data_IF_862302417115
#
_entry.id   IF_862302417115
#
_cell.length_a   1.000
_cell.length_b   1.000
_cell.length_c   1.000
_cell.angle_alpha   90.00
_cell.angle_beta   90.00
_cell.angle_gamma   90.00
#
_symmetry.space_group_name_H-M   'P 1'
#
loop_
_entity.id
_entity.type
_entity.pdbx_description
1 polymer ?
#
# COMPACT_ATOMS: atom_id res chain seq x y z
N UNK A 1 6.53 14.53 -0.17
CA UNK A 1 5.58 13.76 -1.12
C UNK A 1 4.18 14.82 -1.44
N UNK A 2 3.58 15.39 -1.17
CA UNK A 2 2.41 15.96 -1.66
C UNK A 2 3.24 17.25 -2.10
N UNK A 3 3.90 17.88 -2.07
CA UNK A 3 4.83 19.00 -2.63
C UNK A 3 5.38 18.71 -4.04
N UNK A 4 5.33 17.13 -4.25
CA UNK A 4 6.18 17.10 -5.65
C UNK A 4 4.53 16.51 -6.74
N UNK A 5 3.65 16.08 -6.02
CA UNK A 5 2.35 16.16 -6.37
C UNK A 5 1.43 17.09 -6.59
N UNK A 6 1.26 18.27 -6.20
CA UNK A 6 0.43 19.61 -6.69
C UNK A 6 1.39 20.52 -7.04
N UNK A 7 2.92 20.27 -7.35
CA UNK A 7 3.52 21.24 -8.40
C UNK A 7 3.93 20.71 -9.64
N UNK A 8 3.55 21.83 -10.60
CA UNK A 8 4.05 21.18 -11.75
C UNK A 8 5.11 21.31 -12.43
N UNK A 9 6.07 21.84 -12.07
CA UNK A 9 7.57 21.91 -11.86
C UNK A 9 8.64 20.62 -11.32
N UNK A 10 9.43 20.22 -12.39
CA UNK A 10 10.45 19.33 -11.20
C UNK A 10 11.24 19.59 -10.28
N UNK A 11 11.15 19.33 -9.54
CA UNK A 11 11.84 19.44 -8.10
C UNK A 11 13.62 19.86 -8.19
N UNK A 12 14.19 20.27 -9.08
CA UNK A 12 14.99 21.35 -9.57
C UNK A 12 15.00 22.52 -10.06
N UNK A 13 13.58 22.47 -10.69
CA UNK A 13 13.47 24.14 -11.10
C UNK A 13 12.46 24.58 -9.60
N UNK A 14 11.73 23.54 -9.12
CA UNK A 14 10.54 24.33 -7.68
C UNK A 14 11.64 25.39 -7.07
N UNK A 15 12.92 25.36 -6.82
CA UNK A 15 13.52 26.32 -6.15
C UNK A 15 13.69 27.92 -6.90
N UNK A 16 14.30 27.94 -8.10
CA UNK A 16 14.38 28.96 -8.96
C UNK A 16 13.51 29.46 -9.81
N UNK A 17 11.95 28.94 -10.06
CA UNK A 17 10.89 29.13 -10.81
C UNK A 17 9.36 29.17 -10.16
N UNK A 18 9.18 28.43 -9.48
CA UNK A 18 8.16 28.49 -9.07
C UNK A 18 7.19 29.54 -8.15
N UNK A 19 6.16 29.63 -9.11
CA UNK A 19 5.78 30.94 -8.18
C UNK A 19 4.42 30.78 -7.37
N UNK A 20 4.47 29.81 -6.86
CA UNK A 20 3.40 28.83 -5.81
C UNK A 20 4.20 28.74 -4.75
N UNK A 21 5.72 29.09 -4.35
CA UNK A 21 6.60 28.35 -3.26
C UNK A 21 5.65 28.73 -2.57
N UNK A 22 5.15 29.82 -1.27
CA UNK A 22 4.77 30.01 -0.44
C UNK A 22 3.57 29.44 -0.16
N UNK A 23 3.02 28.91 -0.94
CA UNK A 23 1.69 28.03 -1.31
C UNK A 23 2.03 26.22 -0.97
N UNK A 24 3.23 26.12 -1.48
CA UNK A 24 3.77 24.44 -1.09
C UNK A 24 4.44 24.65 0.57
N UNK A 25 4.98 25.42 0.26
CA UNK A 25 5.46 25.72 2.40
C UNK A 25 4.50 25.47 2.83
N UNK A 26 3.34 26.03 2.58
CA UNK A 26 2.48 26.16 4.14
C UNK A 26 2.06 24.95 4.04
N UNK A 27 1.48 23.79 3.17
CA UNK A 27 1.39 22.20 3.39
C UNK A 27 2.85 21.17 3.36
N UNK A 28 3.96 21.92 3.70
CA UNK A 28 4.97 21.44 3.76
C UNK A 28 4.94 20.91 5.34
N UNK A 29 5.77 19.55 5.29
CA UNK A 29 4.84 18.29 6.50
C UNK A 29 4.41 18.30 7.04
N UNK A 30 2.69 18.63 6.48
CA UNK A 30 1.81 18.17 6.59
C UNK A 30 1.45 16.89 6.08
N UNK A 31 0.89 15.69 6.92
CA UNK A 31 0.89 14.28 6.23
C UNK A 31 -0.58 13.99 5.22
N UNK A 32 -0.16 13.28 4.12
CA UNK A 32 -1.91 13.48 3.18
C UNK A 32 -2.69 13.02 4.08
N UNK A 33 -2.50 12.22 4.78
CA UNK A 33 -4.10 11.63 5.53
C UNK A 33 -4.48 13.30 5.77
N UNK A 34 -3.88 13.43 7.04
CA UNK A 34 -4.24 15.03 7.41
C UNK A 34 -4.71 16.05 6.48
N UNK A 35 -3.86 16.29 5.88
CA UNK A 35 -4.49 17.27 4.45
C UNK A 35 -5.88 16.47 3.64
N UNK A 36 -5.53 15.53 3.31
CA UNK A 36 -7.00 14.80 2.85
C UNK A 36 -8.48 14.42 3.66
N UNK A 37 -7.75 14.36 4.82
CA UNK A 37 -9.38 14.37 6.15
C UNK A 37 -9.74 15.99 6.30
N UNK A 38 -8.95 16.80 5.79
CA UNK A 38 -9.28 18.16 5.97
C UNK A 38 -10.46 18.31 4.33
N UNK A 39 -10.11 18.00 3.60
CA UNK A 39 -10.28 18.29 2.25
C UNK A 39 -11.41 17.35 1.82
N UNK A 40 -11.76 16.08 2.16
CA UNK A 40 -12.37 15.35 1.53
C UNK A 40 -14.00 15.03 2.30
N UNK A 41 -15.06 15.00 1.49
CA UNK A 41 -15.88 14.80 2.73
C UNK A 41 -16.03 13.20 2.14
N UNK A 42 -17.12 12.12 3.42
CA UNK A 42 -17.14 10.85 3.18
C UNK A 42 -17.62 10.05 1.68
N UNK A 43 -16.94 9.13 1.64
CA UNK A 43 -17.29 8.69 -0.04
C UNK A 43 -16.38 9.46 -1.03
N UNK A 44 -15.81 10.81 -0.32
CA UNK A 44 -15.38 11.78 -1.78
C UNK A 44 -13.79 11.01 -1.50
N UNK A 45 -13.03 10.86 -3.16
CA UNK A 45 -11.73 10.94 -3.83
C UNK A 45 -11.73 12.30 -3.97
N UNK A 46 -10.16 12.19 -3.81
CA UNK A 46 -9.07 13.61 -4.30
C UNK A 46 -9.19 13.17 -6.07
N UNK A 47 -8.36 13.79 -6.77
CA UNK A 47 -8.03 14.16 -7.91
C UNK A 47 -7.00 13.16 -8.02
N UNK A 48 -6.76 12.82 -9.81
CA UNK A 48 -5.74 11.19 -9.66
C UNK A 48 -4.44 11.43 -9.61
N UNK A 49 -3.21 11.48 -9.09
CA UNK A 49 -1.90 11.32 -8.77
C UNK A 49 -1.05 10.30 -9.84
N UNK A 50 0.12 10.78 -9.93
CA UNK A 50 0.61 9.68 -10.83
C UNK A 50 2.25 9.55 -9.60
N UNK A 51 2.41 7.97 -9.48
CA UNK A 51 3.30 7.46 -8.56
C UNK A 51 4.89 7.65 -9.42
N UNK A 52 5.36 9.05 -8.26
CA UNK A 52 7.02 9.16 -8.41
C UNK A 52 8.04 7.98 -8.06
N UNK A 53 7.72 6.95 -7.03
CA UNK A 53 8.19 6.21 -6.33
C UNK A 53 9.28 5.61 -7.00
N UNK A 54 10.49 5.74 -7.41
CA UNK A 54 11.75 5.21 -7.79
C UNK A 54 11.71 3.46 -7.94
N UNK A 55 10.89 2.95 -7.16
CA UNK A 55 10.38 1.40 -6.87
C UNK A 55 9.68 1.13 -8.25
N UNK A 56 8.07 1.89 -8.37
CA UNK A 56 7.21 1.82 -8.84
C UNK A 56 8.05 1.79 -10.27
N UNK A 57 9.31 3.51 -10.47
CA UNK A 57 9.65 3.18 -11.89
C UNK A 57 11.13 2.15 -12.43
N UNK A 58 11.52 1.38 -11.46
CA UNK A 58 11.99 0.62 -11.40
C UNK A 58 11.76 -0.64 -11.89
N UNK A 59 10.24 -0.80 -11.51
CA UNK A 59 9.88 -2.59 -11.71
C UNK A 59 8.44 -2.32 -12.16
N UNK A 60 8.03 -1.56 -12.56
CA UNK A 60 7.03 -1.45 -13.43
C UNK A 60 7.09 -1.00 -14.89
N UNK A 61 8.33 0.18 -14.95
CA UNK A 61 8.91 0.39 -16.20
C UNK A 61 7.45 1.28 -17.06
N UNK A 62 7.18 0.32 -17.97
CA UNK A 62 6.03 1.48 -18.86
C UNK A 62 4.41 1.42 -18.50
N UNK A 63 4.42 0.63 -17.21
CA UNK A 63 3.52 0.29 -16.61
C UNK A 63 3.26 1.63 -15.60
N UNK A 64 2.67 2.69 -15.81
CA UNK A 64 2.54 4.07 -14.66
C UNK A 64 1.68 2.94 -13.64
N UNK A 65 1.84 3.86 -12.76
CA UNK A 65 0.79 3.59 -11.45
C UNK A 65 0.40 5.34 -10.89
N UNK A 66 -1.03 5.49 -11.29
CA UNK A 66 -1.92 6.29 -10.76
C UNK A 66 -2.59 5.89 -9.46
N UNK A 67 -2.45 6.66 -9.11
CA UNK A 67 -3.19 6.76 -7.12
C UNK A 67 -4.22 8.05 -6.67
N UNK A 68 -5.63 7.63 -6.06
CA UNK A 68 -5.69 8.92 -5.67
C UNK A 68 -6.31 8.12 -3.74
N UNK A 69 -6.87 9.41 -3.09
CA UNK A 69 -7.22 9.26 -2.10
C UNK A 69 -8.38 9.32 -2.29
N UNK A 70 -8.98 8.39 -1.10
CA UNK A 70 -10.42 7.67 -0.78
C UNK A 70 -10.95 8.52 0.87
N UNK A 71 -11.83 8.78 0.89
CA UNK A 71 -12.42 9.00 2.76
C UNK A 71 -12.66 8.25 2.91
N UNK A 72 -12.86 6.80 3.68
CA UNK A 72 -14.07 5.94 4.00
C UNK A 72 -13.98 6.58 5.60
N UNK A 73 -15.12 6.54 6.19
CA UNK A 73 -15.48 7.26 7.64
C UNK A 73 -14.47 7.93 8.11
N UNK A 74 -13.32 7.75 9.43
CA UNK A 74 -12.70 8.63 9.84
C UNK A 74 -11.12 8.10 9.30
N UNK A 75 -11.14 7.27 7.72
CA UNK A 75 -9.94 6.88 7.27
C UNK A 75 -9.43 7.78 6.00
N UNK A 76 -8.48 8.18 5.53
CA UNK A 76 -7.62 7.80 4.00
C UNK A 76 -7.28 7.00 3.43
N UNK A 77 -7.91 6.29 2.64
CA UNK A 77 -7.28 5.29 1.75
C UNK A 77 -6.72 5.55 0.47
N UNK A 78 -4.97 5.32 0.17
CA UNK A 78 -4.37 5.52 -0.87
C UNK A 78 -4.98 4.36 -1.88
N UNK A 79 -5.78 4.58 -3.02
CA UNK A 79 -5.93 3.37 -4.11
C UNK A 79 -5.09 3.46 -5.02
N UNK A 80 -4.31 2.49 -5.26
CA UNK A 80 -3.76 2.63 -6.29
C UNK A 80 -4.19 1.97 -7.81
N UNK A 81 -3.98 2.93 -9.15
CA UNK A 81 -4.42 1.93 -10.17
C UNK A 81 -3.59 1.81 -11.38
N UNK A 82 -3.79 1.22 -12.38
CA UNK A 82 -2.76 1.33 -13.15
C UNK A 82 -3.73 2.59 -14.40
N UNK A 83 -2.56 2.87 -15.28
CA UNK A 83 -2.92 4.18 -16.09
C UNK A 83 -4.13 4.10 -16.71
N UNK A 84 -4.50 2.77 -17.50
CA UNK A 84 -5.55 2.56 -18.32
C UNK A 84 -6.92 2.66 -17.58
N UNK A 85 -7.07 2.39 -16.60
CA UNK A 85 -8.31 3.28 -15.62
C UNK A 85 -8.20 4.25 -15.31
N UNK A 86 -6.62 4.88 -14.99
CA UNK A 86 -6.72 6.71 -14.66
C UNK A 86 -7.41 7.47 -15.51
N UNK A 87 -6.68 7.26 -16.95
CA UNK A 87 -7.05 7.89 -17.97
C UNK A 87 -8.84 7.81 -18.66
N UNK A 88 -9.61 6.61 -18.11
CA UNK A 88 -10.72 6.59 -18.62
C UNK A 88 -11.93 6.92 -17.31
N UNK A 89 -12.46 7.48 -17.20
CA UNK A 89 -13.33 8.40 -16.02
C UNK A 89 -14.90 7.37 -16.00
N UNK A 90 -14.83 6.31 -16.86
CA UNK A 90 -15.91 5.44 -16.12
C UNK A 90 -14.75 4.30 -15.83
N UNK A 91 -14.30 3.91 -16.08
CA UNK A 91 -13.26 3.10 -15.08
C UNK A 91 -13.00 3.43 -14.38
N UNK A 92 -11.95 4.89 -13.97
CA UNK A 92 -12.82 5.27 -12.49
C UNK A 92 -13.11 5.67 -11.66
N UNK A 93 -14.47 5.99 -12.28
CA UNK A 93 -15.86 5.89 -11.24
C UNK A 93 -15.95 4.40 -10.76
N UNK A 94 -15.98 3.60 -12.01
CA UNK A 94 -16.42 2.12 -11.29
C UNK A 94 -15.07 1.84 -10.27
N UNK A 95 -13.90 1.93 -10.27
CA UNK A 95 -13.23 1.54 -9.61
C UNK A 95 -13.18 2.45 -8.10
N UNK A 96 -13.49 3.49 -8.23
CA UNK A 96 -13.69 4.85 -6.82
C UNK A 96 -15.60 3.54 -6.28
N UNK A 97 -16.27 3.37 -6.99
CA UNK A 97 -17.74 2.47 -6.18
C UNK A 97 -17.27 1.55 -5.63
N UNK A 98 -16.65 0.52 -6.37
CA UNK A 98 -15.99 -0.71 -6.22
C UNK A 98 -15.53 -0.58 -4.99
N UNK A 99 -14.77 0.32 -4.75
CA UNK A 99 -13.21 -0.01 -3.49
C UNK A 99 -14.55 0.63 -2.82
N UNK A 100 -15.11 1.91 -2.54
CA UNK A 100 -16.44 2.44 -1.53
C UNK A 100 -16.80 1.23 -1.01
N UNK A 101 -17.83 0.39 -2.09
CA UNK A 101 -18.58 -0.46 -1.89
C UNK A 101 -17.93 -1.67 -0.69
N UNK A 102 -16.78 -2.01 -1.08
CA UNK A 102 -16.10 -2.88 -0.10
C UNK A 102 -15.70 -2.46 1.00
N UNK A 103 -15.42 -1.32 0.86
CA UNK A 103 -15.03 -0.87 2.56
C UNK A 103 -16.11 -0.77 3.35
N UNK A 104 -17.23 0.10 2.84
CA UNK A 104 -19.10 0.17 3.18
C UNK A 104 -18.69 -1.36 4.14
N UNK A 105 -19.20 -2.85 3.31
CA UNK A 105 -19.09 -3.90 3.25
C UNK A 105 -17.88 -4.51 4.88
N UNK A 106 -16.94 -4.09 4.17
CA UNK A 106 -15.58 -4.31 5.77
C UNK A 106 -15.63 -3.67 6.94
N UNK A 107 -16.50 -2.51 6.94
CA UNK A 107 -16.27 -1.98 8.02
C UNK A 107 -15.28 -1.10 8.27
N UNK A 108 -14.81 -0.51 7.27
CA UNK A 108 -13.48 0.63 6.43
C UNK A 108 -12.85 -0.11 5.80
N UNK A 109 -12.40 -1.53 5.84
CA UNK A 109 -11.59 -2.25 5.04
C UNK A 109 -12.03 -2.75 3.96
N UNK A 110 -12.03 -3.09 3.10
CA UNK A 110 -12.30 -3.91 1.42
C UNK A 110 -12.26 -5.00 1.94
N UNK A 111 -13.54 -5.99 1.94
CA UNK A 111 -13.58 -7.35 2.61
C UNK A 111 -12.87 -8.23 1.33
N UNK A 112 -12.70 -7.91 0.27
CA UNK A 112 -11.91 -8.96 -0.50
C UNK A 112 -10.07 -8.66 0.24
N UNK A 113 -9.69 -7.70 0.44
CA UNK A 113 -8.43 -7.55 0.79
C UNK A 113 -8.35 -8.20 2.39
N UNK A 114 -9.75 -8.14 3.18
CA UNK A 114 -9.39 -8.60 4.66
C UNK A 114 -9.36 -10.29 4.60
N UNK A 115 -10.40 -10.74 3.70
CA UNK A 115 -10.08 -12.34 3.42
C UNK A 115 -8.92 -13.08 2.87
N UNK A 116 -8.28 -11.75 2.31
CA UNK A 116 -6.85 -12.40 1.28
C UNK A 116 -5.74 -12.31 2.25
N UNK A 117 -5.73 -11.26 3.19
CA UNK A 117 -5.41 -11.12 4.28
C UNK A 117 -5.32 -12.26 5.08
N UNK A 118 -6.14 -12.93 5.52
CA UNK A 118 -6.82 -13.82 6.68
C UNK A 118 -6.26 -15.07 5.98
N UNK A 119 -6.88 -15.75 4.89
CA UNK A 119 -5.95 -16.71 4.36
C UNK A 119 -4.30 -16.55 4.27
N UNK A 120 -4.04 -15.33 4.23
CA UNK A 120 -2.51 -15.57 3.79
C UNK A 120 -1.05 -15.76 5.20
N UNK A 121 -2.33 -15.51 6.26
CA UNK A 121 -1.53 -15.29 7.66
C UNK A 121 -0.97 -16.49 7.91
N UNK A 122 0.02 -16.85 7.86
CA UNK A 122 0.74 -17.98 8.26
C UNK A 122 0.93 -18.51 10.04
N UNK A 123 0.18 -19.00 10.49
CA UNK A 123 0.20 -18.53 11.94
C UNK A 123 1.08 -19.45 12.69
N UNK A 124 1.80 -19.18 14.33
CA UNK A 124 3.05 -19.90 14.94
C UNK A 124 2.89 -21.28 14.78
N UNK A 125 1.66 -21.98 14.69
CA UNK A 125 1.25 -23.31 14.79
C UNK A 125 1.46 -23.75 13.27
N UNK A 126 0.97 -23.10 12.12
CA UNK A 126 1.14 -23.62 10.82
C UNK A 126 2.62 -23.68 10.86
N UNK A 127 3.61 -23.09 11.29
CA UNK A 127 4.92 -22.67 10.90
C UNK A 127 5.74 -24.22 11.49
N UNK A 128 5.28 -24.60 12.83
CA UNK A 128 5.82 -25.08 13.73
C UNK A 128 5.19 -26.37 13.49
N UNK A 129 4.29 -26.64 12.60
CA UNK A 129 3.73 -27.97 11.99
C UNK A 129 4.66 -28.24 10.51
N UNK A 130 4.96 -26.78 10.05
CA UNK A 130 5.65 -27.02 8.65
C UNK A 130 6.95 -27.71 8.86
N UNK A 131 7.69 -27.17 10.08
CA UNK A 131 8.87 -27.50 10.40
C UNK A 131 9.02 -29.19 11.14
N UNK A 132 8.62 -29.76 11.46
CA UNK A 132 8.00 -31.02 11.82
C UNK A 132 7.97 -32.04 10.78
N UNK A 133 7.17 -31.23 9.87
CA UNK A 133 6.64 -32.09 8.42
C UNK A 133 8.09 -32.18 8.05
N UNK A 134 9.01 -31.08 8.02
CA UNK A 134 10.31 -30.90 7.36
C UNK A 134 11.42 -32.13 7.88
N UNK A 135 11.43 -31.98 9.23
CA UNK A 135 12.10 -32.73 9.84
C UNK A 135 11.65 -34.11 9.71
N UNK A 136 10.60 -34.50 9.91
CA UNK A 136 10.23 -36.17 9.04
C UNK A 136 10.59 -36.39 8.10
N UNK A 137 10.56 -35.89 7.09
CA UNK A 137 10.86 -36.43 6.01
C UNK A 137 12.61 -36.23 6.06
N UNK A 138 13.33 -35.31 6.53
CA UNK A 138 14.33 -35.67 6.37
C UNK A 138 15.13 -36.70 6.84
N UNK A 139 14.69 -37.48 8.24
CA UNK A 139 14.75 -38.44 8.48
C UNK A 139 14.11 -39.96 7.98
N UNK A 140 13.30 -39.25 7.41
CA UNK A 140 12.98 -41.11 6.49
C UNK A 140 13.95 -40.78 5.05
N UNK A 141 14.59 -39.92 4.89
CA UNK A 141 15.43 -39.84 3.91
C UNK A 141 16.97 -39.82 4.32
N UNK A 142 17.20 -39.97 5.53
CA UNK A 142 18.23 -40.18 6.21
C UNK A 142 19.20 -38.54 6.18
N UNK A 143 18.68 -37.63 5.85
CA UNK A 143 20.04 -37.06 5.69
C UNK A 143 19.70 -36.24 6.99
N UNK A 144 20.96 -35.50 7.09
CA UNK A 144 20.97 -34.62 9.16
C UNK A 144 20.32 -33.59 9.14
N UNK A 145 19.54 -33.49 9.81
CA UNK A 145 18.86 -32.24 10.70
C UNK A 145 19.55 -30.99 10.67
N UNK A 146 19.55 -30.24 9.89
CA UNK A 146 20.00 -29.06 10.10
C UNK A 146 19.16 -28.43 11.44
N UNK A 147 19.93 -28.43 12.47
CA UNK A 147 18.98 -28.10 13.93
C UNK A 147 20.01 -26.96 14.04
N UNK A 148 20.49 -25.69 13.59
CA UNK A 148 21.58 -25.03 14.12
C UNK A 148 20.95 -24.12 15.31
N UNK A 149 21.93 -24.33 16.55
CA UNK A 149 21.66 -23.82 17.68
C UNK A 149 21.02 -22.06 17.60
N UNK A 150 21.47 -21.21 16.61
CA UNK A 150 20.70 -19.83 16.03
C UNK A 150 19.51 -20.75 15.49
N UNK A 151 18.63 -21.21 15.23
CA UNK A 151 17.29 -21.84 14.76
C UNK A 151 16.43 -21.83 15.47
N UNK A 152 17.22 -22.30 16.69
CA UNK A 152 16.43 -23.24 18.15
C UNK A 152 16.52 -21.82 18.53
N UNK A 153 17.29 -20.46 18.89
CA UNK A 153 16.76 -19.61 19.59
C UNK A 153 15.92 -18.42 19.16
N UNK A 154 16.08 -18.64 17.58
CA UNK A 154 15.06 -18.28 16.88
C UNK A 154 13.37 -18.01 17.30
N UNK A 155 13.33 -19.36 17.83
CA UNK A 155 12.40 -21.09 18.10
C UNK A 155 11.55 -20.09 19.16
N UNK A 156 12.39 -20.08 19.99
CA UNK A 156 12.18 -19.23 21.96
C UNK A 156 11.85 -17.96 22.22
N UNK A 157 12.26 -17.04 20.70
CA UNK A 157 11.95 -15.40 21.13
C UNK A 157 11.10 -15.13 20.43
N UNK A 158 9.55 -15.61 20.58
CA UNK A 158 8.12 -15.39 20.43
C UNK A 158 7.11 -15.92 21.27
N UNK A 159 7.14 -15.34 22.67
CA UNK A 159 6.09 -15.54 23.52
C UNK A 159 6.23 -14.33 23.75
#
# INVERSE_FOLDING_TARGET
ALRVALCPYEPADCDRYCPTKRDCDTVSGVQDRELFSNLLGQGERSAVFISQSSIVQKHYGVHQVYFFYLRVDDEIARVEIPQWVAIDENLLNLAHSLVLDQCQRGQGYPVALSEAHEQAVVTAADRENFWQLVESSLVEEHLPTLTSAKSFSKRTRWV
#
